data_IF_768883023623
#
_entry.id   IF_768883023623
#
_cell.length_a   1.000
_cell.length_b   1.000
_cell.length_c   1.000
_cell.angle_alpha   90.00
_cell.angle_beta   90.00
_cell.angle_gamma   90.00
#
_symmetry.space_group_name_H-M   'P 1'
#
loop_
_entity.id
_entity.type
_entity.pdbx_description
1 polymer ?
#
# COMPACT_ATOMS: atom_id res chain seq x y z
N UNK A 1 29.51 13.62 -12.69
CA UNK A 1 29.19 12.99 -10.97
C UNK A 1 28.66 13.90 -11.14
N UNK A 2 29.01 15.32 -11.16
CA UNK A 2 28.04 16.66 -10.87
C UNK A 2 26.53 16.89 -11.18
N UNK A 3 26.69 16.59 -11.94
CA UNK A 3 25.06 16.60 -13.04
C UNK A 3 24.34 15.84 -12.76
N UNK A 4 24.18 14.21 -12.11
CA UNK A 4 23.37 13.69 -11.49
C UNK A 4 22.82 13.69 -10.25
N UNK A 5 23.29 14.54 -9.76
CA UNK A 5 23.31 14.74 -8.16
C UNK A 5 22.15 16.08 -8.37
N UNK A 6 22.94 16.97 -9.06
CA UNK A 6 21.81 18.50 -9.44
C UNK A 6 20.55 17.81 -9.85
N UNK A 7 20.26 17.27 -11.05
CA UNK A 7 18.96 16.58 -11.26
C UNK A 7 18.50 16.25 -9.55
N UNK A 8 18.66 15.27 -9.13
CA UNK A 8 17.91 14.95 -7.82
C UNK A 8 17.23 15.66 -6.89
N UNK A 9 18.52 16.93 -6.71
CA UNK A 9 18.44 17.53 -5.57
C UNK A 9 17.43 18.74 -5.96
N UNK A 10 17.50 19.03 -7.56
CA UNK A 10 16.44 20.12 -8.21
C UNK A 10 15.05 19.25 -8.16
N UNK A 11 14.66 18.27 -8.33
CA UNK A 11 13.85 17.25 -8.12
C UNK A 11 13.49 17.30 -6.63
N UNK A 12 13.98 16.76 -5.99
CA UNK A 12 13.58 17.09 -4.57
C UNK A 12 13.26 18.48 -4.07
N UNK A 13 14.02 19.55 -4.42
CA UNK A 13 13.60 21.40 -3.84
C UNK A 13 12.33 21.27 -4.65
N UNK A 14 11.99 20.67 -5.78
CA UNK A 14 10.86 21.59 -6.45
C UNK A 14 9.84 21.10 -5.97
N UNK A 15 9.70 19.47 -5.35
CA UNK A 15 8.75 18.92 -4.16
C UNK A 15 8.79 19.35 -3.35
N UNK A 16 9.92 19.90 -2.41
CA UNK A 16 9.39 20.53 -1.39
C UNK A 16 8.81 22.37 -1.49
N UNK A 17 9.38 22.96 -2.19
CA UNK A 17 8.39 24.52 -2.81
C UNK A 17 7.25 23.75 -3.01
N UNK A 18 6.52 23.07 -4.20
CA UNK A 18 5.40 22.72 -3.95
C UNK A 18 4.66 22.57 -2.76
N UNK A 19 5.30 21.57 -1.86
CA UNK A 19 5.29 21.14 -0.96
C UNK A 19 4.11 22.45 0.03
N UNK A 20 5.48 23.28 0.18
CA UNK A 20 4.83 24.51 0.72
C UNK A 20 3.92 25.31 0.35
N UNK A 21 3.45 25.44 -0.84
CA UNK A 21 2.73 26.38 -1.09
C UNK A 21 1.46 25.52 -1.58
N UNK A 22 1.25 24.42 -1.97
CA UNK A 22 0.22 23.61 -2.47
C UNK A 22 -0.29 22.74 -1.04
N UNK A 23 0.16 22.59 -0.24
CA UNK A 23 0.04 21.63 1.09
C UNK A 23 0.31 20.44 0.68
N UNK A 24 -0.23 18.84 0.85
CA UNK A 24 -0.67 17.73 0.65
C UNK A 24 -1.33 17.36 -0.68
N UNK A 25 -0.84 16.74 -1.34
CA UNK A 25 -1.14 16.02 -2.34
C UNK A 25 -2.48 15.40 -2.31
N UNK A 26 -3.44 16.11 -2.65
CA UNK A 26 -5.10 15.44 -3.17
C UNK A 26 -5.18 13.88 -3.37
N UNK A 27 -4.94 12.96 -2.53
CA UNK A 27 -5.12 11.42 -2.94
C UNK A 27 -6.15 11.22 -3.95
N UNK A 28 -7.38 11.71 -3.56
CA UNK A 28 -8.41 11.16 -4.43
C UNK A 28 -8.17 11.17 -5.99
N UNK A 29 -7.24 12.27 -6.31
CA UNK A 29 -7.18 11.66 -7.80
C UNK A 29 -6.32 10.61 -8.59
N UNK A 30 -6.37 9.72 -7.57
CA UNK A 30 -6.02 8.28 -8.02
C UNK A 30 -6.95 7.22 -7.65
N UNK A 31 -8.85 8.10 -7.29
CA UNK A 31 -9.57 7.12 -7.32
C UNK A 31 -9.78 6.20 -8.46
N UNK A 32 -9.81 5.05 -8.15
CA UNK A 32 -11.00 4.46 -9.79
C UNK A 32 -11.90 5.38 -10.03
N UNK A 33 -11.90 5.63 -11.42
CA UNK A 33 -10.81 4.79 -12.88
C UNK A 33 -9.42 5.63 -13.34
N UNK A 34 -9.33 6.56 -12.83
CA UNK A 34 -8.20 7.27 -12.96
C UNK A 34 -7.04 7.27 -13.01
N UNK A 35 -6.70 6.51 -11.86
CA UNK A 35 -5.37 5.98 -10.94
C UNK A 35 -4.96 4.76 -12.35
N UNK A 36 -5.50 3.94 -12.63
CA UNK A 36 -5.83 3.03 -14.14
C UNK A 36 -4.84 3.48 -15.37
N UNK A 37 -6.12 5.04 -15.78
CA UNK A 37 -5.65 5.60 -16.55
C UNK A 37 -4.09 6.20 -16.80
N UNK A 38 -3.74 6.61 -15.32
CA UNK A 38 -2.65 7.40 -15.06
C UNK A 38 -0.92 6.26 -15.27
N UNK A 39 -1.75 5.14 -14.69
CA UNK A 39 -1.02 3.76 -14.24
C UNK A 39 -0.29 3.75 -15.47
N UNK A 40 -1.60 3.42 -16.76
CA UNK A 40 -0.91 2.81 -17.70
C UNK A 40 -0.06 3.87 -19.06
N UNK A 41 -0.81 5.48 -18.84
CA UNK A 41 -0.10 6.43 -19.65
C UNK A 41 1.24 6.55 -19.24
N UNK A 42 1.55 6.59 -17.47
CA UNK A 42 3.04 6.85 -17.18
C UNK A 42 3.91 5.36 -17.47
N UNK A 43 3.23 4.19 -17.35
CA UNK A 43 4.01 2.86 -17.76
C UNK A 43 4.41 3.45 -19.72
N UNK A 44 3.40 3.87 -20.23
CA UNK A 44 3.77 3.96 -21.64
C UNK A 44 4.59 4.93 -22.14
N UNK A 45 4.73 5.79 -20.80
CA UNK A 45 5.65 6.46 -21.04
C UNK A 45 7.34 6.58 -21.14
N UNK A 46 7.18 5.44 -19.76
CA UNK A 46 8.43 4.90 -19.12
C UNK A 46 9.30 3.83 -20.18
N UNK A 47 8.28 3.40 -21.09
CA UNK A 47 8.44 2.68 -22.35
C UNK A 47 9.09 3.45 -23.38
N UNK A 48 8.48 4.20 -23.46
CA UNK A 48 8.47 5.49 -24.96
C UNK A 48 10.56 5.99 -24.51
N UNK A 49 10.50 6.49 -23.38
CA UNK A 49 11.64 6.55 -22.83
C UNK A 49 12.72 5.92 -22.85
N UNK A 50 12.10 4.68 -22.47
CA UNK A 50 13.08 3.46 -22.57
C UNK A 50 14.16 3.48 -24.29
N UNK A 51 12.99 3.49 -25.41
CA UNK A 51 13.35 3.64 -26.82
C UNK A 51 14.41 4.67 -27.25
N UNK A 52 13.88 5.66 -26.47
CA UNK A 52 14.63 7.08 -26.47
C UNK A 52 16.10 6.91 -25.88
N UNK A 53 16.30 5.91 -25.05
CA UNK A 53 17.15 6.63 -24.32
C UNK A 53 18.47 6.64 -24.39
N UNK A 54 18.67 6.62 -25.82
CA UNK A 54 20.14 7.27 -26.69
C UNK A 54 20.02 8.38 -26.64
N UNK A 55 18.80 9.14 -27.02
CA UNK A 55 18.51 10.48 -27.32
C UNK A 55 18.76 11.46 -26.04
N UNK A 56 17.88 11.31 -24.66
CA UNK A 56 17.67 11.86 -23.99
C UNK A 56 18.56 11.61 -22.40
N UNK A 57 19.39 12.73 -22.25
CA UNK A 57 19.99 12.78 -21.29
C UNK A 57 19.01 12.37 -19.77
N UNK A 58 17.94 12.54 -19.84
CA UNK A 58 16.69 12.26 -18.94
C UNK A 58 17.01 11.05 -18.64
N UNK A 59 17.03 9.85 -19.67
CA UNK A 59 16.15 8.96 -19.89
C UNK A 59 17.74 8.20 -19.20
N UNK A 60 19.10 8.53 -19.51
CA UNK A 60 19.94 7.83 -19.09
C UNK A 60 20.24 8.21 -17.16
N UNK A 61 19.96 9.65 -17.02
CA UNK A 61 20.19 9.54 -15.81
C UNK A 61 19.04 9.04 -15.14
N UNK A 62 17.78 8.41 -15.32
CA UNK A 62 16.42 7.62 -14.50
C UNK A 62 17.22 5.98 -15.10
N UNK A 63 18.08 5.47 -15.76
CA UNK A 63 17.74 4.24 -15.94
C UNK A 63 19.77 3.87 -14.86
N UNK A 64 20.16 5.60 -14.54
CA UNK A 64 21.49 4.66 -13.66
C UNK A 64 21.91 4.54 -12.30
N UNK A 65 22.16 3.49 -12.07
CA UNK A 65 22.69 2.82 -10.82
C UNK A 65 22.73 3.87 -9.48
N UNK A 66 23.32 5.05 -9.80
CA UNK A 66 23.24 6.24 -8.55
C UNK A 66 22.14 7.02 -8.38
N UNK A 67 21.43 7.05 -9.46
CA UNK A 67 19.58 7.29 -9.22
C UNK A 67 18.75 6.36 -8.32
N UNK A 68 18.93 4.75 -8.34
CA UNK A 68 18.87 3.87 -7.70
C UNK A 68 19.20 3.77 -6.32
N UNK A 69 20.49 4.12 -5.99
CA UNK A 69 20.95 4.47 -4.57
C UNK A 69 20.51 5.76 -3.68
N UNK A 70 20.33 7.10 -4.65
CA UNK A 70 19.52 8.13 -4.38
C UNK A 70 18.35 7.65 -3.65
N UNK A 71 17.41 6.82 -4.62
CA UNK A 71 15.89 6.97 -4.65
C UNK A 71 15.93 6.54 -3.42
N UNK A 72 16.57 5.00 -2.80
CA UNK A 72 16.83 4.25 -1.70
C UNK A 72 17.01 5.09 -0.28
N UNK A 73 18.30 6.02 -0.84
CA UNK A 73 18.43 6.85 0.66
C UNK A 73 17.14 7.56 0.93
N UNK A 74 17.26 7.90 -0.45
CA UNK A 74 15.20 9.04 0.21
C UNK A 74 14.34 8.48 0.55
N UNK A 75 13.92 7.19 -0.01
CA UNK A 75 12.91 6.74 0.46
C UNK A 75 13.35 6.26 1.87
N UNK A 76 14.39 5.94 2.37
CA UNK A 76 14.90 5.41 4.05
C UNK A 76 14.52 6.67 4.76
N UNK A 77 15.62 7.80 3.89
CA UNK A 77 14.68 9.35 5.03
C UNK A 77 13.53 9.69 4.97
N UNK A 78 12.84 9.42 4.22
CA UNK A 78 11.31 9.50 4.40
C UNK A 78 10.55 8.60 5.40
N UNK A 79 10.52 7.20 5.60
CA UNK A 79 10.52 6.44 6.07
C UNK A 79 10.75 6.58 7.35
N UNK A 80 11.96 7.38 7.83
CA UNK A 80 12.62 7.58 9.17
C UNK A 80 11.82 8.91 9.59
N UNK A 81 11.17 9.55 7.93
CA UNK A 81 10.15 11.24 8.64
C UNK A 81 8.73 10.22 9.77
N UNK A 82 8.08 9.39 8.73
CA UNK A 82 7.31 8.55 9.17
C UNK A 82 7.36 8.05 10.36
N UNK A 83 8.29 7.75 10.90
CA UNK A 83 8.53 6.54 11.82
C UNK A 83 8.61 7.72 13.04
N UNK A 84 9.12 8.34 12.93
CA UNK A 84 9.87 9.94 13.90
C UNK A 84 9.31 10.96 14.45
N UNK A 85 8.18 10.91 13.39
CA UNK A 85 6.77 11.74 13.47
C UNK A 85 5.36 11.40 13.57
N UNK A 86 4.61 11.82 14.33
CA UNK A 86 3.46 11.48 14.74
C UNK A 86 2.83 11.49 13.29
N UNK A 87 2.19 10.90 12.55
CA UNK A 87 1.42 11.17 11.66
C UNK A 87 -0.37 10.86 11.84
N UNK A 88 -0.81 12.24 11.64
CA UNK A 88 -2.17 12.78 12.00
C UNK A 88 -2.62 12.98 11.00
N UNK A 89 -4.16 13.33 11.03
CA UNK A 89 -5.53 13.42 10.55
C UNK A 89 -5.22 14.78 9.72
N UNK A 90 -5.80 14.96 8.68
CA UNK A 90 -5.24 16.18 7.86
C UNK A 90 -5.74 17.35 8.99
N UNK A 91 -6.84 17.41 9.23
CA UNK A 91 -7.64 18.48 9.98
C UNK A 91 -6.59 18.29 11.84
N UNK A 92 -6.14 17.68 12.08
CA UNK A 92 -5.22 17.69 13.07
C UNK A 92 -3.64 18.17 12.66
N UNK A 93 -3.15 17.76 11.57
CA UNK A 93 -2.36 18.55 10.83
C UNK A 93 -1.98 19.66 10.78
N UNK A 94 -3.37 20.18 10.05
CA UNK A 94 -3.03 21.61 9.96
C UNK A 94 -3.25 22.45 10.85
N UNK A 95 -3.62 22.12 12.03
CA UNK A 95 -3.49 22.93 13.74
C UNK A 95 -2.00 22.95 14.02
N UNK A 96 -0.55 22.31 13.15
CA UNK A 96 0.61 22.03 13.46
C UNK A 96 0.97 23.43 12.60
N UNK A 97 2.01 24.14 13.33
CA UNK A 97 3.26 25.32 12.95
C UNK A 97 4.26 25.07 12.54
N UNK A 98 5.39 25.93 11.94
CA UNK A 98 6.33 25.37 11.60
C UNK A 98 6.99 24.88 10.50
N UNK A 99 8.23 24.88 10.36
CA UNK A 99 8.97 24.34 9.09
C UNK A 99 8.13 22.96 9.08
N UNK A 100 8.94 22.24 10.06
CA UNK A 100 8.11 20.32 10.08
C UNK A 100 6.48 20.32 9.38
N UNK A 101 5.80 21.24 9.99
CA UNK A 101 4.60 21.37 9.32
C UNK A 101 4.58 21.46 8.03
N UNK A 102 5.37 22.91 7.57
CA UNK A 102 5.29 23.07 6.24
C UNK A 102 5.84 22.41 4.90
N UNK A 103 6.90 21.30 5.70
CA UNK A 103 7.18 20.20 4.36
C UNK A 103 6.16 19.02 4.92
N UNK A 104 5.57 18.62 5.37
CA UNK A 104 4.01 17.85 5.56
C UNK A 104 4.76 16.81 6.46
N UNK A 105 5.52 16.91 7.57
CA UNK A 105 6.02 15.99 8.11
C UNK A 105 5.03 15.12 9.02
N UNK A 106 4.18 15.80 9.21
CA UNK A 106 2.67 15.21 10.33
C UNK A 106 1.71 14.27 9.45
N UNK A 107 1.99 14.17 7.98
CA UNK A 107 1.08 13.64 6.92
C UNK A 107 1.96 13.74 6.02
N UNK A 108 3.05 12.66 6.42
CA UNK A 108 3.93 12.51 5.41
C UNK A 108 3.54 11.59 4.35
N UNK A 109 3.02 10.79 4.25
CA UNK A 109 2.57 9.40 3.29
C UNK A 109 2.07 10.63 2.24
N UNK A 110 1.15 11.77 2.05
CA UNK A 110 0.43 12.33 1.32
C UNK A 110 1.32 13.68 0.56
N UNK A 111 2.32 14.10 1.42
CA UNK A 111 3.30 14.77 1.03
C UNK A 111 3.99 14.68 -0.64
N UNK A 112 4.57 15.99 -1.04
CA UNK A 112 4.77 15.91 -2.43
C UNK A 112 6.19 15.76 -2.70
N UNK A 113 6.65 15.72 -1.48
CA UNK A 113 7.99 15.15 -1.24
C UNK A 113 8.08 13.66 -1.26
N UNK A 114 7.55 13.11 -0.07
CA UNK A 114 7.15 11.42 -0.47
C UNK A 114 6.85 11.03 -1.64
N UNK A 115 5.29 11.74 -2.08
CA UNK A 115 5.22 11.26 -3.96
C UNK A 115 6.30 10.98 -4.38
N UNK A 116 6.76 12.33 -4.53
CA UNK A 116 8.15 12.59 -5.54
C UNK A 116 9.63 11.48 -5.47
N UNK A 117 9.51 11.18 -4.09
CA UNK A 117 10.56 9.79 -4.28
C UNK A 117 10.14 8.82 -4.16
N UNK A 118 8.51 8.08 -4.05
CA UNK A 118 8.31 6.99 -4.47
C UNK A 118 8.00 6.88 -5.97
N UNK A 119 7.97 8.21 -7.04
CA UNK A 119 7.23 8.48 -8.25
C UNK A 119 9.07 8.51 -8.77
N UNK A 120 10.09 8.56 -8.35
CA UNK A 120 11.04 8.27 -9.13
C UNK A 120 12.21 7.16 -8.48
N UNK A 121 11.30 6.17 -7.41
CA UNK A 121 12.11 5.18 -7.27
C UNK A 121 11.62 4.08 -7.89
N UNK A 122 10.01 4.42 -8.41
CA UNK A 122 8.85 3.72 -9.24
C UNK A 122 9.56 3.87 -11.07
N UNK A 123 9.87 5.05 -11.45
CA UNK A 123 10.51 5.31 -12.36
C UNK A 123 12.12 4.59 -13.05
N UNK A 124 12.73 4.45 -11.63
CA UNK A 124 14.08 4.42 -11.92
C UNK A 124 13.64 2.48 -12.23
N UNK A 125 13.24 1.88 -10.93
CA UNK A 125 13.10 0.62 -11.62
C UNK A 125 11.84 -0.08 -12.56
N UNK A 126 11.31 0.52 -12.94
CA UNK A 126 10.30 0.34 -14.02
C UNK A 126 11.19 0.74 -15.35
N UNK A 127 12.08 1.38 -15.76
CA UNK A 127 13.36 1.65 -16.58
C UNK A 127 14.06 0.46 -16.22
N UNK A 128 14.63 0.39 -15.52
CA UNK A 128 15.75 -0.91 -15.11
C UNK A 128 14.93 -2.52 -15.47
N UNK A 129 13.99 -2.74 -14.86
CA UNK A 129 13.08 -3.75 -15.89
C UNK A 129 12.90 -3.75 -16.69
N UNK A 130 12.77 -2.33 -17.96
CA UNK A 130 12.62 -2.78 -19.12
C UNK A 130 14.08 -3.09 -19.79
N UNK A 131 14.91 -2.65 -19.29
CA UNK A 131 16.15 -2.63 -19.71
C UNK A 131 16.91 -4.34 -19.90
N UNK A 132 16.61 -4.96 -18.61
CA UNK A 132 16.70 -6.31 -18.48
C UNK A 132 15.75 -7.00 -18.78
N UNK A 133 14.62 -6.76 -19.31
CA UNK A 133 13.46 -7.57 -20.02
C UNK A 133 14.12 -7.30 -21.38
N UNK A 134 14.87 -6.70 -22.12
CA UNK A 134 15.73 -6.46 -23.50
C UNK A 134 16.97 -6.98 -23.35
N UNK A 135 17.21 -7.06 -22.63
CA UNK A 135 18.76 -7.70 -22.43
C UNK A 135 18.43 -8.99 -21.71
N UNK A 136 17.74 -10.14 -21.75
CA UNK A 136 17.78 -10.92 -21.50
C UNK A 136 18.82 -12.54 -21.07
N UNK A 137 19.49 -12.22 -21.99
CA UNK A 137 20.36 -13.29 -22.45
C UNK A 137 21.33 -12.72 -21.26
N UNK A 138 21.26 -12.14 -20.44
CA UNK A 138 22.27 -11.14 -19.75
C UNK A 138 21.75 -11.48 -18.28
N UNK A 139 20.45 -11.15 -17.83
CA UNK A 139 19.66 -10.97 -16.81
C UNK A 139 19.03 -12.03 -16.24
N UNK A 140 19.42 -12.71 -15.07
CA UNK A 140 19.61 -14.05 -14.83
C UNK A 140 17.77 -13.80 -14.06
N UNK A 141 16.97 -14.74 -13.80
CA UNK A 141 15.74 -14.77 -14.00
C UNK A 141 15.60 -14.69 -12.37
N UNK A 142 16.58 -14.70 -11.81
CA UNK A 142 16.52 -14.59 -10.04
C UNK A 142 16.24 -12.57 -10.22
N UNK A 143 16.90 -11.88 -10.93
CA UNK A 143 16.56 -10.62 -10.94
C UNK A 143 15.83 -9.76 -11.66
N UNK A 144 14.99 -10.08 -12.47
CA UNK A 144 13.72 -9.96 -12.83
C UNK A 144 12.58 -10.74 -11.85
N UNK A 145 12.70 -11.73 -11.30
CA UNK A 145 11.96 -11.86 -10.21
C UNK A 145 11.48 -10.96 -9.04
N UNK A 146 12.59 -10.36 -8.55
CA UNK A 146 13.07 -9.41 -7.60
C UNK A 146 12.41 -8.53 -7.98
N UNK A 147 12.89 -7.84 -8.78
CA UNK A 147 12.92 -6.63 -9.18
C UNK A 147 11.00 -6.22 -9.94
N UNK A 148 10.76 -6.55 -10.63
CA UNK A 148 9.29 -7.14 -10.92
C UNK A 148 8.33 -7.34 -9.84
N UNK A 149 8.81 -8.06 -8.73
CA UNK A 149 7.79 -8.39 -7.87
C UNK A 149 7.67 -7.16 -6.74
N UNK A 150 9.30 -6.66 -6.80
CA UNK A 150 9.34 -4.84 -5.93
C UNK A 150 8.48 -3.81 -6.89
N UNK A 151 8.28 -4.14 -7.41
CA UNK A 151 7.93 -2.90 -8.28
C UNK A 151 6.54 -3.22 -8.73
N UNK A 152 5.76 -4.16 -9.00
CA UNK A 152 4.43 -4.87 -8.71
C UNK A 152 3.89 -4.41 -6.95
N UNK A 153 4.47 -4.23 -6.35
CA UNK A 153 4.26 -4.32 -4.54
C UNK A 153 4.00 -2.67 -4.47
N UNK A 154 5.31 -2.21 -4.59
CA UNK A 154 4.96 -0.66 -4.57
C UNK A 154 4.49 0.05 -5.90
N UNK A 155 3.67 -0.05 -6.90
CA UNK A 155 2.86 0.10 -7.85
C UNK A 155 1.98 0.34 -7.36
N UNK A 156 0.87 -1.41 -6.70
CA UNK A 156 0.07 -1.61 -6.22
C UNK A 156 -0.10 -0.75 -4.93
N UNK A 157 0.77 -0.54 -4.20
CA UNK A 157 0.31 0.50 -2.95
C UNK A 157 0.09 2.15 -3.60
N UNK A 158 1.11 2.62 -4.18
CA UNK A 158 1.05 3.74 -4.90
C UNK A 158 -0.04 4.30 -5.41
N UNK A 159 -0.39 3.54 -6.56
CA UNK A 159 -1.73 3.84 -7.48
C UNK A 159 -2.98 3.11 -6.83
N UNK A 160 -3.03 2.16 -5.72
CA UNK A 160 -4.38 1.54 -5.42
C UNK A 160 -4.40 2.23 -3.85
N UNK A 161 -3.75 3.63 -3.49
CA UNK A 161 -3.62 3.93 -2.28
C UNK A 161 -4.97 4.64 -1.67
N UNK A 162 -5.68 5.47 -2.85
CA UNK A 162 -7.00 5.72 -2.47
C UNK A 162 -8.45 5.10 -3.17
N UNK A 163 -8.50 3.77 -3.51
CA UNK A 163 -9.04 2.68 -3.21
C UNK A 163 -9.40 1.73 -2.29
N UNK A 164 -8.63 2.32 -0.99
CA UNK A 164 -8.35 1.74 -0.44
C UNK A 164 -9.52 1.89 0.98
N UNK A 165 -10.55 1.01 0.98
CA UNK A 165 -11.86 1.69 2.37
C UNK A 165 -12.07 0.61 3.40
N UNK A 166 -11.83 1.75 4.61
CA UNK A 166 -11.75 0.33 5.74
C UNK A 166 -12.78 1.34 6.66
N UNK A 167 -13.81 0.48 7.13
CA UNK A 167 -14.97 0.77 7.54
C UNK A 167 -15.20 -0.24 8.87
N UNK A 168 -16.24 0.93 9.68
CA UNK A 168 -16.15 -0.47 10.66
C UNK A 168 -18.13 -0.61 11.09
N UNK A 169 -18.66 -1.79 11.15
CA UNK A 169 -20.26 -1.65 11.15
C UNK A 169 -20.41 -2.45 12.70
N UNK A 170 -21.21 -1.95 13.56
CA UNK A 170 -21.55 -2.91 14.99
C UNK A 170 -23.07 -3.30 14.70
N UNK A 171 -22.72 -4.89 14.75
CA UNK A 171 -23.98 -5.77 14.93
C UNK A 171 -24.40 -6.06 16.09
N UNK A 172 -25.79 -6.10 16.20
CA UNK A 172 -26.56 -6.32 17.82
C UNK A 172 -27.39 -7.37 17.06
N UNK A 173 -27.17 -8.48 18.11
CA UNK A 173 -28.35 -9.50 17.66
C UNK A 173 -29.67 -9.44 17.83
N UNK A 174 -30.37 -9.80 16.34
CA UNK A 174 -31.72 -9.94 15.83
C UNK A 174 -31.55 -8.54 15.15
N UNK A 175 -30.88 -7.88 14.88
CA UNK A 175 -30.96 -6.66 14.18
C UNK A 175 -30.14 -6.62 12.83
N UNK A 176 -30.39 -6.34 12.02
CA UNK A 176 -30.18 -5.92 10.59
C UNK A 176 -29.20 -4.78 10.65
N UNK A 177 -28.24 -4.83 9.78
CA UNK A 177 -27.31 -3.58 9.79
C UNK A 177 -26.64 -3.02 8.51
N UNK A 178 -26.99 -2.02 7.96
CA UNK A 178 -26.58 -1.82 6.11
C UNK A 178 -25.69 -0.60 6.87
N UNK A 179 -25.13 0.06 7.64
CA UNK A 179 -24.63 1.66 7.66
C UNK A 179 -22.68 1.00 8.75
N UNK A 180 -21.98 1.57 7.71
CA UNK A 180 -20.44 1.40 8.25
C UNK A 180 -20.13 2.63 8.18
N UNK A 181 -19.12 2.88 9.32
CA UNK A 181 -18.40 4.45 9.77
C UNK A 181 -17.23 4.29 9.54
N UNK A 182 -16.47 5.07 8.54
CA UNK A 182 -14.74 5.50 8.58
C UNK A 182 -14.64 5.98 9.66
N UNK A 183 -13.28 6.23 10.21
CA UNK A 183 -12.48 6.10 11.30
C UNK A 183 -12.44 7.79 11.61
N UNK A 184 -12.73 8.31 9.83
CA UNK A 184 -13.17 10.17 10.15
C UNK A 184 -14.52 10.16 10.70
N UNK A 185 -15.39 8.93 10.77
CA UNK A 185 -16.86 8.88 11.37
C UNK A 185 -17.66 9.37 10.09
N UNK A 186 -17.36 9.48 8.46
CA UNK A 186 -18.20 9.03 7.72
C UNK A 186 -19.01 8.14 7.82
N UNK A 187 -20.16 8.10 6.69
CA UNK A 187 -21.27 7.13 6.80
C UNK A 187 -21.02 6.28 5.62
N UNK A 188 -21.25 4.92 5.57
CA UNK A 188 -20.95 4.44 4.33
C UNK A 188 -22.02 3.34 4.14
N UNK A 189 -23.10 3.69 3.04
CA UNK A 189 -24.20 2.47 3.15
C UNK A 189 -24.07 1.36 2.00
N UNK A 190 -23.79 -0.10 2.86
CA UNK A 190 -23.05 -0.66 1.96
C UNK A 190 -24.45 -1.29 1.30
N UNK A 191 -24.21 -2.26 0.15
CA UNK A 191 -25.17 -2.71 -0.84
C UNK A 191 -25.46 -3.96 -0.66
N UNK A 192 -25.44 -4.53 0.39
CA UNK A 192 -25.87 -5.78 1.43
C UNK A 192 -25.85 -5.70 2.83
N UNK A 193 -27.23 -6.16 2.94
CA UNK A 193 -27.14 -6.04 4.46
C UNK A 193 -26.48 -7.48 5.46
N UNK A 194 -26.18 -7.01 6.74
CA UNK A 194 -25.31 -7.95 7.80
C UNK A 194 -26.08 -7.95 9.24
N UNK A 195 -26.11 -8.98 9.85
CA UNK A 195 -26.84 -9.48 10.72
C UNK A 195 -25.58 -10.70 11.84
N UNK A 196 -25.81 -10.03 12.98
CA UNK A 196 -25.44 -11.05 14.23
C UNK A 196 -26.49 -12.29 14.48
N UNK A 197 -26.12 -13.51 14.29
CA UNK A 197 -26.87 -14.59 14.71
C UNK A 197 -26.85 -15.15 15.96
N UNK A 198 -25.31 -15.50 16.40
CA UNK A 198 -24.85 -15.61 17.69
C UNK A 198 -23.32 -15.36 17.61
N UNK A 199 -23.00 -14.80 18.74
CA UNK A 199 -21.06 -15.10 19.32
C UNK A 199 -21.41 -15.78 20.56
N UNK A 200 -19.76 -16.46 19.92
CA UNK A 200 -19.15 -17.78 20.90
C UNK A 200 -17.42 -17.34 20.88
N UNK A 201 -17.60 -17.83 22.74
CA UNK A 201 -16.40 -17.47 23.02
C UNK A 201 -15.97 -19.33 24.00
N UNK A 202 -15.15 -19.63 22.45
CA UNK A 202 -14.39 -20.89 23.64
C UNK A 202 -12.97 -20.77 24.45
N UNK A 203 -13.18 -21.74 25.51
CA UNK A 203 -12.13 -21.32 26.53
C UNK A 203 -11.22 -22.49 27.08
N UNK A 204 -9.76 -22.33 27.24
CA UNK A 204 -8.95 -23.17 27.76
C UNK A 204 -9.54 -24.06 28.89
N UNK A 205 -9.13 -24.98 29.53
CA UNK A 205 -9.58 -25.58 30.78
C UNK A 205 -9.00 -24.53 32.05
N UNK A 206 -8.19 -23.71 31.61
CA UNK A 206 -7.17 -22.81 32.40
C UNK A 206 -8.12 -21.46 32.60
N UNK A 207 -9.53 -21.18 31.71
CA UNK A 207 -10.37 -20.38 31.64
C UNK A 207 -10.03 -19.15 31.40
N UNK A 208 -8.92 -19.14 30.62
CA UNK A 208 -8.96 -18.28 29.63
C UNK A 208 -9.42 -18.22 28.11
N UNK A 209 -9.51 -17.59 27.39
CA UNK A 209 -10.17 -17.20 26.01
C UNK A 209 -9.25 -17.98 24.87
N UNK A 210 -9.87 -18.99 24.34
CA UNK A 210 -8.92 -19.73 22.92
C UNK A 210 -9.62 -19.15 21.72
N UNK A 211 -10.70 -19.04 21.54
CA UNK A 211 -11.09 -18.69 20.40
C UNK A 211 -12.70 -17.57 20.28
N UNK A 212 -12.71 -16.67 19.54
CA UNK A 212 -13.53 -15.88 19.13
C UNK A 212 -13.96 -16.16 18.24
N UNK A 213 -15.75 -16.38 17.79
CA UNK A 213 -16.19 -16.77 16.62
C UNK A 213 -17.90 -15.93 16.86
N UNK A 214 -17.84 -15.36 15.52
CA UNK A 214 -19.44 -14.47 15.15
C UNK A 214 -20.08 -14.99 14.31
N UNK A 215 -20.91 -15.96 14.58
CA UNK A 215 -22.05 -16.86 13.37
C UNK A 215 -23.07 -15.12 12.45
N UNK A 216 -22.70 -14.80 11.51
CA UNK A 216 -23.32 -13.49 10.97
C UNK A 216 -23.94 -13.74 9.83
N UNK A 217 -24.56 -13.34 9.33
CA UNK A 217 -25.20 -13.18 7.60
C UNK A 217 -24.45 -11.71 7.10
N UNK A 218 -24.08 -11.93 6.21
CA UNK A 218 -23.42 -10.75 5.30
C UNK A 218 -23.93 -11.20 3.87
N UNK A 219 -25.27 -10.11 3.71
CA UNK A 219 -25.97 -10.51 2.53
C UNK A 219 -27.07 -11.80 2.27
N UNK A 220 -26.55 -12.94 1.50
CA UNK A 220 -27.15 -14.10 0.97
C UNK A 220 -26.56 -14.95 1.91
N UNK A 221 -25.44 -14.71 2.41
CA UNK A 221 -24.21 -15.88 2.78
C UNK A 221 -24.12 -16.10 3.86
N UNK A 222 -24.55 -17.06 5.23
CA UNK A 222 -24.45 -17.03 6.78
C UNK A 222 -22.77 -18.12 6.63
N UNK A 223 -21.73 -17.14 7.43
CA UNK A 223 -20.49 -17.46 7.82
C UNK A 223 -20.31 -17.54 9.41
N UNK A 224 -19.03 -18.25 9.58
CA UNK A 224 -18.34 -17.49 10.89
C UNK A 224 -17.69 -16.92 10.76
N UNK A 225 -17.41 -16.05 11.33
CA UNK A 225 -16.38 -15.03 11.41
C UNK A 225 -15.32 -15.21 12.30
N UNK A 226 -13.87 -15.18 12.14
CA UNK A 226 -13.37 -15.93 14.02
C UNK A 226 -11.53 -14.62 13.46
N UNK A 227 -11.62 -14.28 14.95
CA UNK A 227 -10.73 -13.39 15.00
C UNK A 227 -9.25 -13.89 14.59
N UNK A 228 -8.70 -13.09 13.59
CA UNK A 228 -7.16 -13.51 13.23
C UNK A 228 -7.67 -14.36 11.95
N UNK A 229 -8.79 -14.95 11.56
CA UNK A 229 -9.18 -15.21 10.36
C UNK A 229 -10.10 -14.36 9.60
N UNK A 230 -9.48 -14.02 8.34
CA UNK A 230 -10.31 -12.65 7.52
C UNK A 230 -11.46 -13.52 6.40
N UNK A 231 -13.04 -13.23 6.72
CA UNK A 231 -14.01 -13.49 5.33
C UNK A 231 -13.75 -12.54 4.19
N UNK A 232 -13.01 -13.70 3.02
CA UNK A 232 -12.80 -12.98 1.90
C UNK A 232 -14.82 -12.78 1.18
N UNK A 233 -15.30 -11.90 1.39
CA UNK A 233 -16.73 -12.06 1.04
C UNK A 233 -16.93 -11.36 -0.98
N UNK A 234 -16.00 -10.85 -1.16
CA UNK A 234 -15.82 -10.62 -2.45
C UNK A 234 -14.56 -10.07 -2.97
N UNK A 235 -14.50 -9.91 -4.36
CA UNK A 235 -13.31 -9.53 -4.87
C UNK A 235 -12.46 -8.15 -4.38
N UNK A 236 -11.49 -8.14 -3.60
CA UNK A 236 -10.74 -6.82 -2.54
C UNK A 236 -11.74 -6.38 -1.93
N UNK A 237 -12.39 -7.26 -0.76
CA UNK A 237 -13.08 -7.13 0.16
C UNK A 237 -13.41 -8.06 1.14
N UNK A 238 -12.41 -7.89 2.32
CA UNK A 238 -12.52 -8.91 3.79
C UNK A 238 -12.88 -8.55 4.86
N UNK A 239 -13.46 -9.28 5.21
CA UNK A 239 -14.45 -8.66 6.59
C UNK A 239 -13.60 -9.32 7.63
N UNK A 240 -13.32 -8.40 8.69
CA UNK A 240 -12.70 -9.11 10.10
C UNK A 240 -13.63 -8.82 11.21
N UNK A 241 -13.62 -9.44 11.82
CA UNK A 241 -13.69 -9.79 13.43
C UNK A 241 -13.12 -8.61 14.27
N UNK A 242 -13.00 -7.63 14.98
CA UNK A 242 -12.60 -6.79 15.08
C UNK A 242 -13.24 -6.47 16.73
N UNK A 243 -13.73 -6.15 16.99
CA UNK A 243 -14.75 -5.91 18.52
C UNK A 243 -15.59 -6.89 19.15
N UNK A 244 -16.13 -7.18 20.02
CA UNK A 244 -17.29 -7.61 20.79
C UNK A 244 -17.39 -7.27 22.38
N UNK A 245 -18.57 -7.36 22.91
CA UNK A 245 -18.49 -7.21 24.43
C UNK A 245 -18.16 -8.23 25.12
N UNK A 246 -17.12 -7.30 25.58
CA UNK A 246 -16.72 -8.10 26.89
C UNK A 246 -17.26 -8.17 28.20
N UNK A 247 -18.06 -7.36 28.29
CA UNK A 247 -18.95 -7.74 29.97
C UNK A 247 -19.74 -8.77 29.85
N UNK A 248 -19.96 -9.77 29.21
CA UNK A 248 -21.35 -10.32 28.94
C UNK A 248 -20.53 -12.27 28.69
N UNK A 249 -19.75 -12.22 29.36
CA UNK A 249 -19.03 -13.81 29.67
C UNK A 249 -19.32 -14.99 28.60
N UNK A 250 -19.24 -14.71 27.20
CA UNK A 250 -19.47 -15.83 26.09
C UNK A 250 -21.13 -15.78 25.73
N UNK A 251 -21.97 -14.99 26.13
CA UNK A 251 -23.35 -14.45 25.23
C UNK A 251 -23.21 -12.99 24.79
N UNK A 252 -22.20 -12.12 23.84
CA UNK A 252 -21.87 -11.06 23.82
C UNK A 252 -23.33 -10.43 22.60
N UNK A 253 -24.05 -9.62 23.09
CA UNK A 253 -25.06 -9.37 22.25
C UNK A 253 -24.61 -8.19 21.51
N UNK A 254 -23.16 -7.85 20.98
CA UNK A 254 -22.84 -7.43 20.01
C UNK A 254 -21.47 -7.43 19.84
N UNK A 255 -21.57 -7.35 17.81
CA UNK A 255 -20.20 -7.33 17.32
C UNK A 255 -19.40 -6.33 16.78
N UNK A 256 -18.33 -6.12 16.49
CA UNK A 256 -17.72 -5.02 15.66
C UNK A 256 -16.86 -5.64 14.28
N UNK A 257 -17.54 -5.74 13.14
CA UNK A 257 -16.77 -6.02 12.24
C UNK A 257 -16.39 -4.98 11.37
N UNK A 258 -15.22 -5.06 11.04
CA UNK A 258 -14.11 -4.11 10.24
C UNK A 258 -14.25 -4.72 8.71
N UNK A 259 -14.77 -3.92 7.56
CA UNK A 259 -14.88 -3.98 5.96
C UNK A 259 -13.42 -3.40 5.70
N UNK A 260 -12.82 -4.13 4.39
CA UNK A 260 -11.66 -3.66 4.38
C UNK A 260 -11.46 -4.01 2.74
N UNK A 261 -12.21 -2.67 2.06
CA UNK A 261 -11.72 -3.00 0.20
C UNK A 261 -10.64 -2.62 0.05
N UNK A 262 -10.12 -3.26 -0.84
CA UNK A 262 -8.47 -3.45 -1.49
C UNK A 262 -8.50 -4.07 -2.43
N UNK A 263 -8.78 -3.65 -3.55
CA UNK A 263 -9.09 -3.88 -5.10
C UNK A 263 -7.23 -4.58 -5.51
N UNK A 264 -6.41 -3.73 -5.12
CA UNK A 264 -5.29 -4.09 -5.36
C UNK A 264 -4.39 -4.68 -4.77
N UNK A 265 -4.94 -5.48 -3.54
CA UNK A 265 -4.47 -6.50 -2.77
C UNK A 265 -3.72 -7.53 -3.40
N UNK A 266 -4.58 -7.85 -4.64
CA UNK A 266 -3.61 -9.20 -5.57
C UNK A 266 -2.74 -9.17 -6.03
N UNK A 267 -2.17 -7.57 -7.04
CA UNK A 267 -1.17 -7.28 -7.40
C UNK A 267 -0.23 -7.24 -6.64
N UNK A 268 -0.59 -6.64 -4.94
CA UNK A 268 0.67 -6.53 -4.40
C UNK A 268 0.84 -8.18 -3.79
N UNK A 269 0.15 -8.97 -3.62
CA UNK A 269 0.64 -10.50 -3.07
C UNK A 269 1.32 -10.92 -4.12
N UNK A 270 0.75 -11.15 -5.36
CA UNK A 270 2.03 -11.40 -6.66
C UNK A 270 3.11 -10.50 -6.75
N UNK A 271 3.04 -9.43 -6.46
CA UNK A 271 4.56 -8.86 -6.19
C UNK A 271 5.65 -9.14 -5.12
N UNK A 272 5.22 -9.62 -4.01
CA UNK A 272 5.39 -10.60 -3.04
C UNK A 272 5.89 -11.83 -3.05
N UNK A 273 4.65 -12.55 -3.95
CA UNK A 273 5.04 -14.14 -4.23
C UNK A 273 6.65 -14.35 -5.59
N UNK A 274 6.53 -13.02 -6.06
CA UNK A 274 7.44 -13.05 -7.18
C UNK A 274 8.61 -12.84 -6.54
N UNK A 275 8.88 -11.92 -5.65
CA UNK A 275 10.20 -11.55 -4.92
C UNK A 275 10.57 -13.08 -4.03
N UNK A 276 9.58 -14.08 -3.49
CA UNK A 276 10.03 -14.92 -2.69
C UNK A 276 10.78 -16.28 -3.20
N UNK A 277 9.69 -15.99 -4.76
CA UNK A 277 10.32 -17.07 -5.61
C UNK A 277 11.64 -16.42 -6.51
N UNK A 278 12.00 -15.37 -6.55
CA UNK A 278 13.42 -14.66 -6.41
C UNK A 278 14.12 -15.15 -5.39
N UNK A 279 13.93 -14.97 -4.71
CA UNK A 279 14.74 -15.10 -3.54
C UNK A 279 15.39 -16.67 -3.50
N UNK A 280 14.52 -17.37 -3.25
CA UNK A 280 14.82 -19.24 -3.30
C UNK A 280 15.29 -19.36 -4.23
N UNK A 281 14.87 -18.61 -5.40
CA UNK A 281 16.22 -19.35 -6.75
C UNK A 281 17.30 -18.46 -6.74
N UNK A 282 17.92 -17.26 -5.48
CA UNK A 282 19.48 -16.87 -4.97
C UNK A 282 19.88 -17.96 -4.41
N UNK A 283 18.98 -18.90 -3.92
CA UNK A 283 19.90 -19.70 -2.25
C UNK A 283 20.09 -21.23 -3.61
N UNK A 284 19.33 -21.38 -4.15
CA UNK A 284 19.42 -22.81 -5.21
C UNK A 284 20.63 -22.47 -5.91
N UNK A 285 21.23 -21.30 -6.63
CA UNK A 285 21.64 -21.24 -7.91
C UNK A 285 23.18 -20.36 -7.30
N UNK A 286 23.21 -20.58 -6.17
CA UNK A 286 24.33 -19.81 -5.30
C UNK A 286 25.65 -19.28 -6.73
N UNK A 287 26.48 -18.42 -5.82
CA UNK A 287 27.37 -17.50 -6.49
C UNK A 287 28.17 -18.77 -7.89
N UNK A 288 27.80 -18.69 -8.98
CA UNK A 288 28.64 -19.49 -9.70
C UNK A 288 30.16 -19.28 -9.83
N UNK A 289 31.31 -19.22 -9.15
CA UNK A 289 32.44 -18.77 -9.12
C UNK A 289 33.06 -18.37 -10.53
N UNK A 290 33.19 -17.59 -11.22
CA UNK A 290 33.57 -17.42 -12.52
C UNK A 290 35.32 -17.77 -12.63
N UNK A 291 35.64 -18.64 -12.81
CA UNK A 291 37.17 -19.26 -12.59
C UNK A 291 38.03 -18.30 -13.77
N UNK A 292 38.31 -17.51 -13.24
CA UNK A 292 39.22 -16.46 -13.80
C UNK A 292 39.97 -16.79 -14.56
#
# INVERSE_FOLDING_TARGET
MRGQLLFILIYLILAAFIQSILGNFPLYFFTFPLNVILALMWSFLLFRFYKERNRLPFTRFLLSSRTSIFSIISLIGGSLIIGLFPQLSDSEAGMKEGIAAALGCYNFMTSWIFIAILFLLLSNLGLVIIHACYHRKKAKMRFLLNHIGLWLALFAGFFGSSDVLITRIPLYAGKTAQESYSMDGSVYHLDYEMELHSFNVEYYPNGMPSRFAADVRIGDQSTVLEVNHPYNYRFGEDIYLTGYDTRNNGNSQYCVLQIVRQPWKYITVVGILMMLAGAILLFINGPKHTQS
#
